data_IF_997872261028
#
_entry.id   IF_997872261028
#
_cell.length_a   1.000
_cell.length_b   1.000
_cell.length_c   1.000
_cell.angle_alpha   90.00
_cell.angle_beta   90.00
_cell.angle_gamma   90.00
#
_symmetry.space_group_name_H-M   'P 1'
#
loop_
_entity.id
_entity.type
_entity.pdbx_description
1 polymer ?
#
# COMPACT_ATOMS: atom_id res chain seq x y z
N UNK A 1 25.64 8.20 -50.27
CA UNK A 1 26.36 7.08 -48.95
C UNK A 1 25.96 7.94 -47.61
N UNK A 2 24.81 7.46 -47.32
CA UNK A 2 24.24 7.79 -45.78
C UNK A 2 24.49 7.14 -44.75
N UNK A 3 24.96 7.83 -43.76
CA UNK A 3 25.67 7.57 -42.55
C UNK A 3 24.39 7.39 -41.68
N UNK A 4 24.26 6.41 -41.32
CA UNK A 4 23.17 6.26 -40.27
C UNK A 4 23.75 6.31 -38.86
N UNK A 5 22.67 7.24 -38.07
CA UNK A 5 23.08 8.18 -36.61
C UNK A 5 23.04 6.18 -35.97
N UNK A 6 24.68 5.52 -35.17
CA UNK A 6 24.03 4.80 -34.08
C UNK A 6 23.67 5.22 -32.77
N UNK A 7 23.21 3.89 -32.23
CA UNK A 7 22.54 4.50 -30.96
C UNK A 7 23.14 4.84 -29.50
N UNK A 8 22.45 5.35 -28.82
CA UNK A 8 23.47 6.08 -27.33
C UNK A 8 23.64 5.26 -26.72
N UNK A 9 24.55 5.17 -26.71
CA UNK A 9 24.70 4.03 -25.13
C UNK A 9 23.84 4.31 -23.96
N UNK A 10 23.83 2.65 -23.86
CA UNK A 10 23.01 2.73 -22.04
C UNK A 10 23.92 3.69 -20.92
N UNK A 11 23.41 4.41 -20.44
CA UNK A 11 23.92 5.43 -19.52
C UNK A 11 22.75 4.96 -18.53
N UNK A 12 23.37 3.86 -17.60
CA UNK A 12 23.23 3.76 -16.23
C UNK A 12 21.98 4.50 -15.60
N UNK A 13 20.95 4.44 -15.45
CA UNK A 13 20.09 4.87 -14.57
C UNK A 13 19.91 4.17 -13.26
N UNK A 14 20.67 5.21 -12.86
CA UNK A 14 20.90 4.74 -10.82
C UNK A 14 19.37 4.67 -10.25
N UNK A 15 19.34 3.55 -10.07
CA UNK A 15 18.22 3.35 -9.17
C UNK A 15 18.01 3.94 -7.97
N UNK A 16 17.88 5.45 -7.60
CA UNK A 16 17.89 6.67 -6.56
C UNK A 16 16.80 6.22 -6.00
N UNK A 17 17.11 5.46 -4.68
CA UNK A 17 15.74 5.78 -3.57
C UNK A 17 14.07 6.25 -3.49
N UNK A 18 13.79 6.54 -4.34
CA UNK A 18 12.24 6.44 -4.84
C UNK A 18 11.94 4.74 -4.75
N UNK A 19 12.65 4.21 -5.01
CA UNK A 19 12.00 2.46 -4.85
C UNK A 19 11.96 1.99 -3.79
N UNK A 20 12.75 2.66 -2.49
CA UNK A 20 12.99 2.29 -1.11
C UNK A 20 11.30 2.32 -0.62
N UNK A 21 10.74 3.55 -0.30
CA UNK A 21 9.42 3.63 -0.31
C UNK A 21 8.04 3.27 -1.03
N UNK A 22 8.63 2.93 -1.78
CA UNK A 22 7.44 2.31 -2.91
C UNK A 22 7.56 0.70 -2.42
N UNK A 23 8.83 0.10 -2.35
CA UNK A 23 8.86 -1.42 -2.58
C UNK A 23 8.68 -2.00 -0.90
N UNK A 24 9.16 -0.80 0.03
CA UNK A 24 8.38 -1.02 1.85
C UNK A 24 6.91 -0.80 1.31
N UNK A 25 6.32 -0.09 0.56
CA UNK A 25 4.81 -0.48 0.64
C UNK A 25 4.09 -1.50 -0.58
N UNK A 26 5.01 -1.79 -1.67
CA UNK A 26 4.90 -2.74 -2.02
C UNK A 26 5.15 -4.46 -1.47
N UNK A 27 6.21 -4.77 -0.22
CA UNK A 27 5.96 -5.73 -0.18
C UNK A 27 4.81 -6.26 1.14
N UNK A 28 3.61 -5.55 1.29
CA UNK A 28 3.21 -5.52 2.17
C UNK A 28 1.58 -5.83 1.18
N UNK A 29 1.96 -6.00 0.00
CA UNK A 29 0.80 -6.39 -1.08
C UNK A 29 0.88 -8.46 -1.01
N UNK A 30 1.13 -8.79 0.06
CA UNK A 30 0.98 -10.03 0.55
C UNK A 30 -0.43 -10.49 0.42
N UNK A 31 -1.59 -9.63 0.47
CA UNK A 31 -3.17 -9.41 0.27
C UNK A 31 -3.38 -10.73 -0.89
N UNK A 32 -2.84 -11.16 -1.73
CA UNK A 32 -3.56 -12.25 -2.61
C UNK A 32 -3.32 -13.11 -1.59
N UNK A 33 -4.23 -13.58 -0.60
CA UNK A 33 -4.46 -14.97 0.13
C UNK A 33 -5.07 -15.48 -0.93
N UNK A 34 -4.21 -16.26 -1.36
CA UNK A 34 -4.76 -17.94 -2.57
C UNK A 34 -5.04 -18.18 -0.82
N UNK A 35 -6.46 -18.08 -0.86
CA UNK A 35 -7.28 -19.00 0.09
C UNK A 35 -6.83 -20.45 0.50
N UNK A 36 -6.10 -20.75 1.03
CA UNK A 36 -5.24 -21.72 1.86
C UNK A 36 -6.58 -22.75 2.43
N UNK A 37 -7.52 -23.38 1.34
CA UNK A 37 -8.22 -24.17 2.00
C UNK A 37 -7.67 -25.21 2.85
N UNK A 38 -8.01 -25.46 4.20
CA UNK A 38 -7.79 -26.73 5.32
C UNK A 38 -8.78 -27.72 4.47
N UNK A 39 -8.54 -27.95 3.84
CA UNK A 39 -8.65 -30.04 3.29
C UNK A 39 -7.14 -31.33 3.52
N UNK A 40 -7.39 -31.38 4.80
CA UNK A 40 -6.49 -32.45 5.43
C UNK A 40 -6.44 -33.74 4.29
N UNK A 41 -6.03 -33.15 2.96
CA UNK A 41 -6.10 -34.57 2.04
C UNK A 41 -4.66 -34.12 1.55
N UNK A 42 -3.56 -35.19 1.37
CA UNK A 42 -2.02 -35.23 1.18
C UNK A 42 -2.45 -34.93 -0.16
N UNK A 43 -2.53 -34.03 -0.90
CA UNK A 43 -2.89 -33.52 -2.37
C UNK A 43 -1.65 -33.24 -2.78
N UNK A 44 -0.53 -34.36 -3.44
CA UNK A 44 0.47 -34.53 -4.04
C UNK A 44 0.16 -33.55 -5.49
N UNK A 45 0.64 -32.82 -5.72
CA UNK A 45 0.69 -32.08 -7.04
C UNK A 45 0.96 -33.09 -8.51
N UNK A 46 -0.09 -33.59 -9.14
CA UNK A 46 -0.22 -34.42 -10.24
C UNK A 46 -0.22 -33.91 -11.51
N UNK A 47 0.46 -34.20 -12.32
CA UNK A 47 0.55 -33.96 -13.78
C UNK A 47 -0.57 -34.60 -14.44
N UNK A 48 -0.83 -34.11 -15.21
CA UNK A 48 -1.74 -34.13 -16.22
C UNK A 48 -1.10 -35.11 -17.53
N UNK A 49 -2.01 -36.23 -18.00
CA UNK A 49 -1.55 -36.81 -19.39
C UNK A 49 -1.42 -36.52 -20.00
N UNK A 50 -0.13 -36.59 -20.79
CA UNK A 50 0.66 -35.58 -22.14
C UNK A 50 0.10 -35.85 -22.94
N UNK A 51 -1.11 -36.52 -23.44
CA UNK A 51 -1.43 -36.73 -24.67
C UNK A 51 -2.53 -35.95 -24.97
N UNK A 52 -2.50 -35.23 -23.87
CA UNK A 52 -4.18 -33.95 -24.05
C UNK A 52 -3.81 -32.40 -24.29
N UNK A 53 -2.02 -32.34 -23.78
CA UNK A 53 -1.71 -31.36 -23.67
C UNK A 53 -0.92 -30.29 -24.73
N UNK A 54 -1.72 -29.34 -25.13
CA UNK A 54 -1.44 -28.92 -26.19
C UNK A 54 -0.20 -27.10 -26.08
N UNK A 55 -0.68 -27.05 -24.51
CA UNK A 55 0.21 -25.84 -23.77
C UNK A 55 0.54 -26.65 -22.72
N UNK A 56 2.35 -26.51 -22.51
CA UNK A 56 2.90 -26.92 -21.47
C UNK A 56 3.03 -25.77 -20.32
N UNK A 57 2.68 -25.81 -19.06
CA UNK A 57 3.13 -24.52 -17.99
C UNK A 57 4.62 -24.89 -17.91
N UNK A 58 4.99 -23.82 -17.68
CA UNK A 58 6.27 -23.35 -18.10
C UNK A 58 7.09 -23.67 -16.05
N UNK A 59 5.97 -23.95 -15.59
CA UNK A 59 6.33 -24.18 -13.87
C UNK A 59 5.71 -26.06 -13.99
N UNK A 60 6.47 -26.84 -12.95
CA UNK A 60 6.82 -27.76 -12.51
C UNK A 60 5.28 -27.90 -12.00
N UNK A 61 4.75 -29.70 -12.00
CA UNK A 61 3.83 -29.74 -11.18
C UNK A 61 4.24 -30.78 -9.72
N UNK A 62 5.04 -29.90 -9.19
CA UNK A 62 5.56 -30.07 -7.82
C UNK A 62 5.62 -28.98 -6.78
N UNK A 63 5.62 -29.17 -5.40
CA UNK A 63 5.35 -28.39 -4.04
C UNK A 63 6.54 -26.82 -4.84
N UNK A 64 7.94 -27.46 -5.19
CA UNK A 64 8.85 -26.21 -5.81
C UNK A 64 8.48 -25.53 -6.87
N UNK A 65 7.53 -26.31 -7.59
CA UNK A 65 7.11 -25.14 -8.79
C UNK A 65 5.94 -24.74 -8.97
N UNK A 66 5.04 -24.88 -7.70
CA UNK A 66 4.22 -23.91 -7.42
C UNK A 66 4.47 -23.35 -6.38
N UNK A 67 5.71 -22.94 -5.69
CA UNK A 67 6.52 -22.15 -4.76
C UNK A 67 6.87 -21.25 -6.05
N UNK A 68 7.46 -21.44 -7.15
CA UNK A 68 7.99 -21.06 -7.86
C UNK A 68 7.14 -19.64 -8.65
N UNK A 69 5.89 -20.82 -9.11
CA UNK A 69 4.70 -19.89 -9.43
C UNK A 69 4.60 -18.63 -8.61
N UNK A 70 3.98 -18.86 -7.22
CA UNK A 70 3.58 -18.07 -6.57
C UNK A 70 4.79 -17.01 -6.23
N UNK A 71 6.01 -16.49 -6.43
CA UNK A 71 7.22 -16.49 -5.93
C UNK A 71 7.59 -15.02 -7.32
N UNK A 72 6.52 -15.61 -8.99
CA UNK A 72 7.14 -15.33 -10.17
C UNK A 72 5.53 -14.20 -10.42
N UNK A 73 4.27 -14.74 -9.57
CA UNK A 73 3.14 -13.84 -9.86
C UNK A 73 3.57 -12.82 -8.45
N UNK A 74 3.56 -12.57 -7.38
CA UNK A 74 4.12 -12.16 -6.52
C UNK A 74 4.95 -10.49 -7.35
N UNK A 75 6.20 -11.28 -7.54
CA UNK A 75 7.56 -10.57 -8.22
C UNK A 75 6.48 -9.78 -9.61
N UNK A 76 5.85 -10.28 -9.91
CA UNK A 76 4.83 -9.96 -11.26
C UNK A 76 3.68 -8.62 -10.55
N UNK A 77 3.26 -8.66 -9.73
CA UNK A 77 2.21 -7.55 -8.96
C UNK A 77 3.04 -6.77 -8.71
N UNK A 78 4.51 -7.29 -7.42
CA UNK A 78 4.93 -5.88 -7.59
C UNK A 78 5.35 -5.33 -7.86
N UNK A 79 5.52 -5.21 -9.88
CA UNK A 79 6.51 -4.46 -10.85
C UNK A 79 5.30 -3.93 -11.02
N UNK A 80 4.04 -4.33 -11.43
CA UNK A 80 2.59 -3.60 -11.77
C UNK A 80 2.14 -2.60 -10.77
N UNK A 81 2.24 -2.61 -9.41
CA UNK A 81 1.72 -1.77 -8.39
C UNK A 81 2.74 -0.11 -8.42
N UNK A 82 4.34 -1.17 -8.84
CA UNK A 82 5.15 0.17 -8.56
C UNK A 82 4.74 0.86 -9.67
N UNK A 83 4.78 0.34 -11.48
CA UNK A 83 4.94 0.85 -12.30
C UNK A 83 3.33 1.96 -12.48
N UNK A 84 2.36 1.36 -11.86
CA UNK A 84 0.92 2.02 -11.37
C UNK A 84 0.38 3.05 -10.61
N UNK A 85 1.31 3.30 -9.55
CA UNK A 85 1.48 4.44 -9.12
C UNK A 85 2.28 6.24 -9.63
N UNK A 86 1.14 6.68 -9.08
CA UNK A 86 0.76 8.16 -9.74
C UNK A 86 1.30 9.12 -8.92
N UNK A 87 2.15 9.34 -8.67
CA UNK A 87 2.98 10.41 -8.14
C UNK A 87 2.09 12.00 -8.59
N UNK A 88 1.14 12.57 -7.90
CA UNK A 88 0.32 13.58 -8.29
C UNK A 88 1.42 15.20 -7.73
N UNK A 89 2.10 14.91 -6.71
CA UNK A 89 2.27 15.92 -6.11
C UNK A 89 3.52 15.82 -4.82
N UNK A 90 4.73 16.41 -5.41
CA UNK A 90 5.55 16.24 -4.51
C UNK A 90 6.78 17.60 -4.13
N UNK A 91 5.72 18.14 -3.36
CA UNK A 91 6.47 19.26 -2.72
C UNK A 91 7.63 19.48 -1.84
N UNK A 92 8.29 20.20 -1.50
CA UNK A 92 9.69 20.27 -0.72
C UNK A 92 10.40 18.78 -0.19
N UNK A 93 10.65 17.92 -1.15
CA UNK A 93 11.15 16.65 -1.62
C UNK A 93 10.79 15.74 -0.41
N UNK A 94 8.95 15.62 -0.48
CA UNK A 94 8.91 14.90 0.73
C UNK A 94 9.49 13.67 0.27
N UNK A 95 8.83 13.17 -1.17
CA UNK A 95 9.13 12.01 -1.66
C UNK A 95 10.53 12.07 -2.26
N UNK A 96 11.50 10.88 -2.19
CA UNK A 96 11.70 9.47 -1.60
C UNK A 96 11.19 9.77 0.26
N UNK A 97 11.27 9.15 0.82
CA UNK A 97 11.41 8.71 2.25
C UNK A 97 12.59 7.87 2.58
N UNK A 98 13.60 8.47 3.42
CA UNK A 98 14.54 8.25 3.95
C UNK A 98 14.33 7.51 5.68
N UNK A 99 14.93 6.57 6.04
CA UNK A 99 14.97 5.99 7.53
C UNK A 99 15.74 7.17 8.38
N UNK A 100 16.50 8.49 8.03
CA UNK A 100 16.89 9.63 8.76
C UNK A 100 15.59 10.63 8.73
N UNK A 101 14.77 10.67 7.78
CA UNK A 101 13.02 11.34 8.25
C UNK A 101 12.56 10.87 9.68
N UNK A 102 12.99 9.94 10.28
CA UNK A 102 12.50 9.67 11.59
C UNK A 102 10.99 8.75 11.61
N UNK A 103 10.57 8.50 12.22
CA UNK A 103 9.34 7.93 12.58
C UNK A 103 8.39 7.88 11.98
N UNK A 104 8.10 7.07 10.83
CA UNK A 104 6.48 7.15 10.24
C UNK A 104 5.18 6.78 11.31
N UNK A 105 4.75 7.83 10.88
CA UNK A 105 2.95 7.91 11.55
C UNK A 105 1.97 7.41 10.73
N UNK A 106 1.42 6.59 10.26
CA UNK A 106 0.33 6.26 9.74
C UNK A 106 -1.19 6.34 9.94
N UNK A 107 -2.00 7.55 9.56
CA UNK A 107 -2.98 7.80 9.69
C UNK A 107 -4.25 7.50 8.69
N UNK A 108 -5.25 7.39 9.25
CA UNK A 108 -6.56 6.84 8.91
C UNK A 108 -7.11 5.19 8.22
N UNK A 109 -8.11 5.30 8.66
CA UNK A 109 -8.39 3.67 8.67
C UNK A 109 -8.47 2.75 7.21
N UNK A 110 -8.15 3.60 6.18
CA UNK A 110 -7.99 3.15 5.12
C UNK A 110 -6.84 2.45 5.31
N UNK A 111 -5.85 2.90 5.73
CA UNK A 111 -3.95 2.26 6.29
C UNK A 111 -4.56 0.70 6.60
N UNK A 112 -4.45 0.60 7.81
CA UNK A 112 -4.68 -1.14 8.41
C UNK A 112 -6.00 -1.66 7.47
N UNK A 113 -7.36 -0.94 6.51
CA UNK A 113 -7.75 -2.09 6.84
C UNK A 113 -7.53 -2.42 4.84
N UNK A 114 -7.17 -1.56 4.23
CA UNK A 114 -6.48 -1.76 2.74
C UNK A 114 -5.49 -2.07 2.23
N UNK A 115 -4.66 -1.82 2.93
CA UNK A 115 -2.49 -2.26 3.15
C UNK A 115 -2.29 -2.46 4.52
N UNK A 116 -3.26 -3.74 4.49
CA UNK A 116 -2.31 -4.79 5.35
C UNK A 116 -1.09 -4.92 5.31
N UNK A 117 -0.41 -5.21 6.06
CA UNK A 117 1.01 -5.69 5.61
C UNK A 117 2.12 -4.68 5.41
N UNK A 118 1.49 -2.91 5.06
CA UNK A 118 2.38 -1.97 5.48
C UNK A 118 3.26 -2.03 6.18
N UNK A 119 2.82 -2.23 7.60
CA UNK A 119 3.74 -1.97 8.89
C UNK A 119 4.68 -2.86 8.97
N UNK A 120 4.64 -3.97 8.59
CA UNK A 120 5.54 -4.70 8.53
C UNK A 120 7.03 -4.60 7.51
N UNK A 121 5.93 -4.39 6.44
CA UNK A 121 6.89 -4.01 5.01
C UNK A 121 7.89 -2.91 5.66
N UNK A 122 7.20 -1.72 5.86
CA UNK A 122 7.96 -0.43 6.19
C UNK A 122 9.50 -0.87 7.50
N UNK A 123 8.92 -1.52 8.64
CA UNK A 123 10.05 -1.97 9.68
C UNK A 123 10.94 -3.05 8.83
N UNK A 124 10.94 -4.08 8.10
CA UNK A 124 11.38 -5.02 7.34
C UNK A 124 12.29 -4.11 6.50
N UNK A 125 11.98 -3.06 5.58
CA UNK A 125 12.60 -2.30 4.81
C UNK A 125 13.44 -1.02 5.87
N UNK A 126 13.90 -1.28 7.10
CA UNK A 126 14.61 -0.35 8.26
C UNK A 126 14.05 1.06 8.52
N UNK A 127 12.80 1.15 8.30
CA UNK A 127 11.85 2.55 8.58
C UNK A 127 11.83 2.36 10.39
N UNK A 128 11.73 3.12 11.28
CA UNK A 128 10.83 3.37 12.54
C UNK A 128 9.77 4.03 12.31
N UNK A 129 8.93 2.82 12.99
CA UNK A 129 7.46 2.84 12.36
C UNK A 129 6.12 2.94 13.93
N UNK A 130 5.59 3.68 14.01
CA UNK A 130 5.11 4.28 15.00
C UNK A 130 3.55 2.79 14.84
N UNK A 131 3.54 1.60 15.69
CA UNK A 131 3.10 0.57 15.85
C UNK A 131 1.61 1.19 16.65
N UNK A 132 1.79 1.97 18.08
CA UNK A 132 0.31 2.43 18.31
C UNK A 132 -0.54 3.43 17.38
N UNK A 133 -0.46 4.16 16.59
CA UNK A 133 -0.84 4.98 15.99
C UNK A 133 -1.55 3.83 15.11
N UNK A 134 -0.64 2.62 14.36
CA UNK A 134 -1.22 1.92 12.98
C UNK A 134 -2.30 1.40 14.29
N UNK A 135 -1.63 0.49 14.98
CA UNK A 135 -3.16 -0.51 16.30
C UNK A 135 -4.11 0.52 16.24
N UNK A 136 -4.31 1.81 16.78
CA UNK A 136 -5.37 3.11 16.80
C UNK A 136 -6.45 2.70 15.45
N UNK A 137 -5.94 2.62 14.41
CA UNK A 137 -6.49 3.06 13.35
C UNK A 137 -7.00 1.09 12.72
N UNK A 138 -6.36 0.19 13.27
CA UNK A 138 -6.75 -1.00 12.89
C UNK A 138 -7.59 -1.65 14.01
N UNK A 139 -7.89 -1.25 15.16
CA UNK A 139 -8.67 -1.48 16.42
C UNK A 139 -9.85 -0.69 16.28
N UNK A 140 -10.09 0.78 15.09
CA UNK A 140 -10.88 1.84 15.13
C UNK A 140 -12.16 0.79 13.88
N UNK A 141 -13.16 1.83 13.52
CA UNK A 141 -14.13 1.62 13.16
C UNK A 141 -14.06 1.62 11.37
N UNK A 142 -14.38 -0.52 11.61
CA UNK A 142 -14.01 -0.72 9.64
C UNK A 142 -14.87 0.18 8.79
N UNK A 143 -14.46 0.57 7.74
CA UNK A 143 -14.98 1.96 6.70
C UNK A 143 -15.92 0.72 5.99
N UNK A 144 -17.05 0.58 6.68
CA UNK A 144 -18.28 -0.09 6.09
C UNK A 144 -19.61 0.72 6.16
N UNK A 145 -20.47 1.74 5.42
CA UNK A 145 -21.49 1.82 5.34
C UNK A 145 -21.23 1.72 3.55
N UNK A 146 -21.78 1.57 2.65
CA UNK A 146 -21.34 1.33 0.97
C UNK A 146 -21.71 2.11 0.52
N UNK A 147 -22.09 3.51 0.83
CA UNK A 147 -22.12 4.89 0.86
C UNK A 147 -21.72 5.70 1.35
N UNK A 148 -20.74 5.53 2.49
CA UNK A 148 -19.88 6.82 3.15
C UNK A 148 -18.19 6.45 3.78
N UNK A 149 -17.63 7.53 3.91
CA UNK A 149 -16.53 7.16 4.67
C UNK A 149 -16.62 7.25 6.21
N UNK A 150 -16.32 6.18 7.04
CA UNK A 150 -16.53 5.79 8.17
C UNK A 150 -14.60 6.25 9.07
N UNK A 151 -14.10 7.59 8.57
CA UNK A 151 -13.12 8.13 9.72
C UNK A 151 -13.30 8.24 11.25
N UNK A 152 -12.30 8.13 11.79
CA UNK A 152 -12.40 8.35 13.50
C UNK A 152 -12.82 10.11 13.64
N UNK A 153 -13.14 10.47 14.43
CA UNK A 153 -13.65 11.80 14.80
C UNK A 153 -12.18 12.31 14.96
N UNK A 154 -11.33 13.58 15.03
CA UNK A 154 -10.33 13.94 15.04
C UNK A 154 -10.20 14.05 16.80
N UNK A 155 -10.96 13.99 17.65
CA UNK A 155 -11.28 14.65 19.02
C UNK A 155 -10.55 12.87 19.64
N UNK A 156 -10.56 11.91 19.24
CA UNK A 156 -11.15 10.48 18.96
C UNK A 156 -9.33 10.03 19.25
N UNK A 157 -8.92 10.76 17.78
CA UNK A 157 -6.95 10.72 17.84
C UNK A 157 -6.64 11.31 18.39
N UNK A 158 -7.16 12.37 18.74
CA UNK A 158 -6.15 13.62 20.09
C UNK A 158 -6.42 12.88 21.65
N UNK A 159 -7.15 11.68 21.43
CA UNK A 159 -7.80 11.33 22.59
C UNK A 159 -6.71 9.74 22.87
N UNK A 160 -6.10 9.63 21.55
CA UNK A 160 -5.75 8.25 21.69
C UNK A 160 -4.15 8.06 22.42
N UNK A 161 -3.65 9.04 22.74
CA UNK A 161 -2.87 8.80 23.65
C UNK A 161 -1.07 8.83 22.63
N UNK A 162 -1.37 8.18 21.72
CA UNK A 162 -0.24 7.79 20.57
C UNK A 162 0.25 9.67 20.00
N UNK A 163 -0.46 10.44 19.85
CA UNK A 163 0.00 11.72 19.58
C UNK A 163 0.87 11.96 20.10
N UNK A 164 1.18 11.87 21.83
CA UNK A 164 2.35 12.24 22.47
C UNK A 164 3.69 12.87 22.11
N UNK A 165 3.69 11.28 21.58
CA UNK A 165 4.73 10.50 21.29
C UNK A 165 5.41 11.35 19.50
N UNK A 166 4.32 12.15 18.76
CA UNK A 166 4.15 12.31 17.94
C UNK A 166 5.54 12.96 16.89
N UNK A 167 6.35 12.35 15.83
CA UNK A 167 7.44 13.23 15.44
C UNK A 167 7.67 12.32 14.31
N UNK A 168 8.58 13.21 13.25
CA UNK A 168 9.30 12.40 11.86
C UNK A 168 8.42 12.91 10.75
N UNK A 169 7.59 10.90 9.97
CA UNK A 169 6.71 11.98 8.92
C UNK A 169 5.14 11.09 9.07
N UNK A 170 4.48 12.03 8.80
CA UNK A 170 2.86 11.64 8.73
C UNK A 170 2.66 11.43 7.39
N UNK A 171 2.10 9.98 7.56
CA UNK A 171 1.33 9.63 6.31
C UNK A 171 -0.09 9.29 6.38
N UNK A 172 -0.68 10.00 5.27
CA UNK A 172 -2.32 10.12 5.29
C UNK A 172 -2.82 8.93 4.49
N UNK A 173 -3.46 7.89 4.60
CA UNK A 173 -3.94 7.64 4.05
C UNK A 173 -5.73 7.28 3.36
N UNK A 174 -5.89 7.84 2.32
CA UNK A 174 -7.25 8.04 2.13
C UNK A 174 -7.93 6.82 1.04
N UNK A 175 -9.25 6.17 1.64
CA UNK A 175 -9.18 6.05 0.26
C UNK A 175 -10.72 5.50 0.01
N UNK A 176 -11.29 4.62 -1.13
CA UNK A 176 -12.23 4.57 -1.62
C UNK A 176 -12.61 2.82 -2.14
N UNK A 177 -13.87 2.39 -1.89
CA UNK A 177 -14.23 1.22 -3.06
C UNK A 177 -15.51 1.63 -3.70
N UNK A 178 -15.61 0.88 -4.47
CA UNK A 178 -16.62 0.62 -5.41
C UNK A 178 -16.64 -0.96 -5.28
N UNK A 179 -17.98 -1.10 -5.75
CA UNK A 179 -18.25 -2.59 -5.64
C UNK A 179 -19.38 -2.91 -7.04
N UNK A 180 -19.06 -4.28 -7.42
CA UNK A 180 -19.96 -4.65 -8.84
C UNK A 180 -21.62 -4.64 -8.53
N UNK A 181 -22.68 -3.55 -9.35
CA UNK A 181 -23.44 -3.29 -9.66
C UNK A 181 -24.40 -2.78 -8.79
N UNK A 182 -23.34 -1.51 -8.57
CA UNK A 182 -23.28 -0.60 -7.57
C UNK A 182 -22.63 0.94 -8.09
N UNK A 183 -23.55 2.20 -8.43
CA UNK A 183 -22.82 3.35 -8.16
C UNK A 183 -21.98 3.88 -6.98
N UNK A 184 -20.80 4.54 -6.93
CA UNK A 184 -20.61 5.41 -5.82
C UNK A 184 -21.72 6.40 -5.40
N UNK A 185 -22.15 6.26 -4.13
CA UNK A 185 -23.08 7.93 -4.17
C UNK A 185 -22.29 9.08 -4.33
N UNK A 186 -23.18 9.95 -5.19
CA UNK A 186 -22.95 11.29 -5.62
C UNK A 186 -24.49 11.94 -5.18
N UNK A 187 -24.04 13.30 -4.80
CA UNK A 187 -24.83 13.90 -4.08
C UNK A 187 -25.44 15.01 -3.06
N UNK A 188 -26.53 15.66 -2.80
CA UNK A 188 -26.18 16.44 -1.75
C UNK A 188 -26.53 16.03 -0.41
N UNK A 189 -27.17 14.29 -0.11
CA UNK A 189 -27.59 13.97 0.80
C UNK A 189 -26.41 12.88 1.57
N UNK A 190 -25.80 12.33 0.30
CA UNK A 190 -24.41 11.90 0.99
C UNK A 190 -23.49 11.67 -0.19
N UNK A 191 -22.52 11.95 -0.74
CA UNK A 191 -21.32 12.25 -1.36
C UNK A 191 -20.11 11.25 -1.12
N UNK A 192 -19.99 10.17 -1.87
CA UNK A 192 -18.96 9.67 -1.31
C UNK A 192 -17.28 9.61 -1.60
N UNK A 193 -17.72 10.36 -2.58
CA UNK A 193 -16.21 11.02 -3.97
C UNK A 193 -15.70 12.23 -3.24
N UNK A 194 -16.23 12.90 -1.99
CA UNK A 194 -15.41 14.32 -1.53
C UNK A 194 -15.25 13.60 -0.32
N UNK A 195 -14.20 14.45 0.58
CA UNK A 195 -13.66 14.46 1.93
C UNK A 195 -14.96 14.05 2.86
N UNK A 196 -14.74 13.07 3.61
CA UNK A 196 -15.90 13.40 4.71
C UNK A 196 -15.56 14.36 5.67
N UNK A 197 -16.12 15.32 6.19
CA UNK A 197 -15.92 15.92 7.89
C UNK A 197 -14.99 15.53 8.29
N UNK A 198 -14.85 14.14 8.82
CA UNK A 198 -13.82 13.46 9.73
C UNK A 198 -12.29 13.38 9.24
N UNK A 199 -12.40 12.60 7.68
CA UNK A 199 -11.28 12.87 6.78
C UNK A 199 -10.38 14.53 6.73
N UNK A 200 -11.66 15.43 6.82
CA UNK A 200 -10.97 16.97 6.52
C UNK A 200 -10.47 17.19 7.81
N UNK A 201 -10.94 17.36 9.29
CA UNK A 201 -10.23 17.05 10.40
C UNK A 201 -9.36 16.69 10.27
N UNK A 202 -8.88 15.29 10.20
CA UNK A 202 -7.75 14.54 10.05
C UNK A 202 -6.67 15.09 9.73
N UNK A 203 -7.40 15.48 8.59
CA UNK A 203 -5.89 16.13 7.66
C UNK A 203 -5.50 17.63 8.03
N UNK A 204 -6.41 18.15 8.38
CA UNK A 204 -6.47 19.70 9.13
C UNK A 204 -5.43 19.52 10.34
N UNK A 205 -5.66 18.73 11.30
CA UNK A 205 -5.08 17.89 12.29
C UNK A 205 -3.44 17.70 11.78
N UNK A 206 -3.50 16.92 11.51
CA UNK A 206 -1.95 16.37 11.05
C UNK A 206 -1.02 17.80 10.29
N UNK A 207 -1.96 18.54 9.17
CA UNK A 207 -1.40 19.63 8.56
C UNK A 207 -1.08 20.81 9.60
N UNK A 208 -1.87 20.74 10.71
CA UNK A 208 -1.27 21.56 12.03
C UNK A 208 -0.23 21.02 12.70
N UNK A 209 0.11 20.20 13.01
CA UNK A 209 1.01 19.38 13.43
C UNK A 209 1.98 19.29 12.49
N UNK A 210 2.21 19.05 10.91
CA UNK A 210 3.43 19.70 10.64
C UNK A 210 3.62 20.83 10.80
N UNK A 211 2.60 21.91 10.35
CA UNK A 211 3.18 22.85 10.44
C UNK A 211 3.86 24.29 11.81
N UNK A 212 3.41 23.18 12.95
CA UNK A 212 4.00 23.72 14.31
C UNK A 212 5.50 22.76 14.85
N UNK A 213 6.06 21.86 13.24
CA UNK A 213 7.51 20.99 13.71
C UNK A 213 7.11 19.84 14.23
N UNK A 214 6.06 19.65 14.41
CA UNK A 214 5.91 17.91 15.22
C UNK A 214 6.45 16.68 14.05
N UNK A 215 5.93 16.94 12.51
CA UNK A 215 6.04 16.55 11.62
C UNK A 215 7.27 16.97 10.64
N UNK A 216 8.30 16.62 10.29
CA UNK A 216 8.96 16.86 8.90
C UNK A 216 8.67 17.44 7.62
N UNK A 217 7.63 15.92 7.31
CA UNK A 217 7.00 15.30 6.39
C UNK A 217 5.59 15.05 6.19
N UNK A 218 4.53 15.65 5.49
CA UNK A 218 3.09 15.09 5.36
C UNK A 218 3.04 13.89 4.31
N UNK A 219 2.95 13.09 4.20
CA UNK A 219 2.52 12.21 2.71
C UNK A 219 1.27 12.39 2.57
#
# INVERSE_FOLDING_TARGET
MRRTWKGISRRSFVLGTAAAAVMAGLAGLTGCDSGSGNDGGDSTPQAPSEETQYFKSDYEYTQEGEQKLVDDEHALYSQLVTEGTVLLKNEGAALPLSPDDGKIMVFGNAGPQWMKGLDESLKNAGYDFDDACWEFYANGSTNVEKVAVNENPWSDVEGAGFLSGASGVAVVVLGRRGAEGSDCSYGSERDYLILSPEEKEMLNGVAELRRGGTFGKMI
#
